data_IF_554563036885
#
_entry.id   IF_554563036885
#
_cell.length_a   1.000
_cell.length_b   1.000
_cell.length_c   1.000
_cell.angle_alpha   90.00
_cell.angle_beta   90.00
_cell.angle_gamma   90.00
#
_symmetry.space_group_name_H-M   'P 1'
#
loop_
_entity.id
_entity.type
_entity.pdbx_description
1 polymer ?
#
# COMPACT_ATOMS: atom_id res chain seq x y z
N UNK A 1 -3.32 20.00 -14.95
CA UNK A 1 -4.27 20.32 -15.74
C UNK A 1 -4.98 19.69 -17.02
N UNK A 2 -4.06 19.50 -17.75
CA UNK A 2 -4.40 19.08 -19.06
C UNK A 2 -4.99 17.86 -19.66
N UNK A 3 -4.19 16.95 -18.18
CA UNK A 3 -5.40 15.74 -18.56
C UNK A 3 -6.53 15.58 -18.20
N UNK A 4 -7.03 16.77 -16.88
CA UNK A 4 -8.34 16.88 -16.25
C UNK A 4 -9.52 17.45 -17.74
N UNK A 5 -8.64 18.53 -18.89
CA UNK A 5 -9.61 18.85 -19.37
C UNK A 5 -9.75 17.86 -20.59
N UNK A 6 -8.64 16.81 -20.82
CA UNK A 6 -8.97 15.55 -22.09
C UNK A 6 -9.95 14.95 -21.44
N UNK A 7 -10.02 14.26 -19.86
CA UNK A 7 -10.98 13.73 -19.44
C UNK A 7 -12.48 14.53 -19.44
N UNK A 8 -12.32 15.87 -19.05
CA UNK A 8 -13.68 16.32 -19.16
C UNK A 8 -14.29 16.31 -21.00
N UNK A 9 -13.16 16.46 -22.15
CA UNK A 9 -13.83 16.91 -23.05
C UNK A 9 -14.20 15.17 -23.90
N UNK A 10 -13.78 14.11 -22.97
CA UNK A 10 -13.68 12.75 -23.41
C UNK A 10 -15.32 12.11 -22.98
N UNK A 11 -15.61 12.50 -21.58
CA UNK A 11 -16.74 12.70 -21.00
C UNK A 11 -18.31 13.48 -21.72
N UNK A 12 -17.66 14.56 -21.83
CA UNK A 12 -19.13 15.46 -22.50
C UNK A 12 -19.06 15.02 -24.12
N UNK A 13 -18.51 14.39 -24.28
CA UNK A 13 -18.54 14.18 -25.90
C UNK A 13 -18.78 12.90 -26.39
N UNK A 14 -17.88 12.17 -25.37
CA UNK A 14 -18.13 10.78 -25.86
C UNK A 14 -19.65 9.88 -26.06
N UNK A 15 -20.00 9.73 -26.76
CA UNK A 15 -21.53 8.83 -27.16
C UNK A 15 -21.73 7.26 -26.90
N UNK A 16 -22.74 6.49 -27.23
CA UNK A 16 -22.83 4.83 -26.59
C UNK A 16 -22.05 4.43 -27.97
N UNK A 17 -21.74 4.77 -29.27
CA UNK A 17 -21.14 4.40 -29.66
C UNK A 17 -19.47 4.94 -30.02
N UNK A 18 -18.84 5.16 -29.17
CA UNK A 18 -17.45 5.62 -28.75
C UNK A 18 -17.28 4.45 -28.41
N UNK A 19 -15.45 4.57 -28.54
CA UNK A 19 -14.96 3.92 -28.24
C UNK A 19 -13.77 4.36 -27.24
N UNK A 20 -13.43 4.36 -26.16
CA UNK A 20 -12.76 5.38 -24.88
C UNK A 20 -11.45 4.82 -24.68
N UNK A 21 -10.63 5.16 -24.32
CA UNK A 21 -9.08 4.45 -23.83
C UNK A 21 -8.89 5.59 -22.95
N UNK A 22 -8.42 5.01 -21.84
CA UNK A 22 -8.35 6.11 -20.71
C UNK A 22 -7.27 4.97 -20.04
N UNK A 23 -5.79 5.70 -19.44
CA UNK A 23 -4.47 5.96 -19.36
C UNK A 23 -3.89 5.68 -18.09
N UNK A 24 -4.38 5.93 -16.65
CA UNK A 24 -3.58 6.38 -15.67
C UNK A 24 -4.36 7.62 -15.55
N UNK A 25 -5.36 7.22 -15.14
CA UNK A 25 -6.27 8.99 -15.15
C UNK A 25 -6.38 8.72 -13.46
N UNK A 26 -5.99 10.43 -13.06
CA UNK A 26 -6.05 10.68 -11.63
C UNK A 26 -4.43 10.45 -10.76
N UNK A 27 -3.35 10.17 -11.85
CA UNK A 27 -1.73 10.07 -11.62
C UNK A 27 -1.35 11.65 -10.91
N UNK A 28 -1.58 12.78 -11.44
CA UNK A 28 -1.35 13.86 -11.03
C UNK A 28 -1.50 14.52 -10.02
N UNK A 29 -2.17 14.17 -9.29
CA UNK A 29 -3.00 14.81 -7.83
C UNK A 29 -2.53 13.80 -6.22
N UNK A 30 -3.29 13.95 -5.19
CA UNK A 30 -2.96 13.13 -4.16
C UNK A 30 -3.89 11.64 -4.51
N UNK A 31 -3.04 11.04 -3.62
CA UNK A 31 -3.30 9.84 -3.93
C UNK A 31 -5.22 9.27 -4.32
N UNK A 32 -5.59 9.99 -2.79
CA UNK A 32 -7.03 9.51 -2.72
C UNK A 32 -7.74 9.99 -3.61
N UNK A 33 -7.57 11.70 -3.64
CA UNK A 33 -8.14 12.67 -5.06
C UNK A 33 -8.08 11.75 -6.12
N UNK A 34 -7.06 11.56 -6.90
CA UNK A 34 -6.81 10.81 -7.53
C UNK A 34 -7.63 9.18 -7.77
N UNK A 35 -7.37 8.16 -6.76
CA UNK A 35 -8.42 7.10 -6.53
C UNK A 35 -9.88 7.92 -6.85
N UNK A 36 -10.22 8.84 -6.25
CA UNK A 36 -12.02 9.25 -6.23
C UNK A 36 -12.11 9.65 -7.93
N UNK A 37 -11.35 10.84 -8.26
CA UNK A 37 -11.68 11.33 -9.63
C UNK A 37 -11.70 9.87 -10.58
N UNK A 38 -10.39 8.85 -10.51
CA UNK A 38 -10.71 7.90 -11.31
C UNK A 38 -11.90 7.01 -11.09
N UNK A 39 -12.35 6.96 -9.79
CA UNK A 39 -13.78 6.03 -9.67
C UNK A 39 -15.19 6.95 -10.78
N UNK A 40 -15.01 8.12 -10.09
CA UNK A 40 -15.80 8.49 -10.55
C UNK A 40 -15.98 8.63 -12.52
N UNK A 41 -14.64 8.97 -12.53
CA UNK A 41 -14.56 8.47 -14.44
C UNK A 41 -15.47 7.32 -14.55
N UNK A 42 -14.94 6.18 -14.33
CA UNK A 42 -15.34 4.73 -14.54
C UNK A 42 -16.72 4.79 -14.24
N UNK A 43 -17.43 5.61 -13.32
CA UNK A 43 -18.73 5.19 -13.05
C UNK A 43 -19.57 6.44 -14.02
N UNK A 44 -19.29 7.29 -14.29
CA UNK A 44 -19.87 8.14 -15.99
C UNK A 44 -19.72 7.27 -16.96
N UNK A 45 -18.83 7.00 -17.34
CA UNK A 45 -18.50 5.96 -18.60
C UNK A 45 -19.66 4.84 -18.44
N UNK A 46 -19.35 4.37 -17.58
CA UNK A 46 -20.16 3.32 -17.17
C UNK A 46 -21.92 3.43 -17.67
N UNK A 47 -22.23 4.67 -16.75
CA UNK A 47 -23.56 4.55 -16.37
C UNK A 47 -24.37 5.62 -17.14
N UNK A 48 -23.28 6.54 -18.43
CA UNK A 48 -23.89 7.88 -18.49
C UNK A 48 -23.45 7.45 -20.13
N UNK A 49 -21.96 7.39 -20.26
CA UNK A 49 -22.17 7.40 -21.88
C UNK A 49 -22.19 5.79 -22.16
N UNK A 50 -22.00 4.98 -21.31
CA UNK A 50 -22.63 3.70 -21.93
C UNK A 50 -21.64 3.30 -23.42
N UNK A 51 -20.46 3.66 -22.91
CA UNK A 51 -19.74 3.61 -24.57
C UNK A 51 -18.73 2.04 -24.15
N UNK A 52 -17.74 1.11 -25.47
CA UNK A 52 -17.04 0.84 -24.99
C UNK A 52 -15.72 1.63 -24.53
N UNK A 53 -14.85 0.37 -23.52
CA UNK A 53 -13.87 1.46 -22.73
C UNK A 53 -13.06 0.38 -22.10
N UNK A 54 -11.39 1.08 -22.33
CA UNK A 54 -10.59 0.20 -22.05
C UNK A 54 -9.81 1.37 -20.73
N UNK A 55 -9.99 0.99 -19.60
CA UNK A 55 -9.05 1.45 -18.22
C UNK A 55 -8.44 0.95 -18.00
N UNK A 56 -6.74 1.40 -18.28
CA UNK A 56 -5.61 1.09 -17.35
C UNK A 56 -5.21 1.62 -16.05
N UNK A 57 -4.76 1.28 -15.44
CA UNK A 57 -4.74 1.85 -14.05
C UNK A 57 -4.21 0.83 -12.98
N UNK A 58 -3.24 1.85 -12.09
CA UNK A 58 -2.48 0.49 -11.13
C UNK A 58 -3.08 1.29 -9.94
N UNK A 59 -4.82 1.58 -9.64
CA UNK A 59 -5.47 1.85 -8.58
C UNK A 59 -6.67 0.28 -8.18
N UNK A 60 -5.88 -0.42 -7.04
CA UNK A 60 -6.08 -2.09 -7.19
C UNK A 60 -7.46 -1.80 -6.68
N UNK A 61 -8.08 -0.76 -5.91
CA UNK A 61 -9.22 -0.32 -5.10
C UNK A 61 -9.90 -0.29 -6.13
N UNK A 62 -10.08 0.60 -7.14
CA UNK A 62 -11.19 -0.19 -8.24
C UNK A 62 -11.47 -1.51 -9.13
N UNK A 63 -11.04 -2.40 -8.52
CA UNK A 63 -11.63 -3.94 -8.69
C UNK A 63 -13.04 -3.86 -8.12
N UNK A 64 -13.09 -2.60 -7.04
CA UNK A 64 -14.30 -3.12 -6.46
C UNK A 64 -15.78 -2.64 -7.51
N UNK A 65 -15.27 -1.46 -8.09
CA UNK A 65 -16.52 -1.01 -9.10
C UNK A 65 -17.04 -2.35 -10.42
N UNK A 66 -16.42 -3.87 -10.22
CA UNK A 66 -16.86 -4.76 -10.77
C UNK A 66 -18.19 -5.24 -9.98
N UNK A 67 -18.50 -5.07 -8.84
CA UNK A 67 -19.80 -5.14 -8.34
C UNK A 67 -21.07 -4.45 -7.87
N UNK A 68 -20.68 -3.51 -8.39
CA UNK A 68 -21.57 -2.14 -8.88
C UNK A 68 -21.76 -2.03 -10.31
N UNK A 69 -20.84 -1.66 -10.92
CA UNK A 69 -20.78 -2.32 -12.75
C UNK A 69 -20.76 -2.89 -13.27
N UNK A 70 -21.87 -3.70 -14.02
CA UNK A 70 -22.41 -4.84 -14.07
C UNK A 70 -21.82 -5.22 -15.75
N UNK A 71 -21.40 -4.26 -16.31
CA UNK A 71 -20.74 -4.20 -17.68
C UNK A 71 -18.98 -4.18 -17.16
N UNK A 72 -18.60 -4.12 -16.22
CA UNK A 72 -17.22 -4.12 -16.18
C UNK A 72 -16.63 -5.17 -15.91
N UNK A 73 -15.41 -5.95 -16.68
CA UNK A 73 -15.11 -6.86 -16.58
C UNK A 73 -13.38 -6.80 -16.32
N UNK A 74 -12.58 -7.27 -15.06
CA UNK A 74 -11.51 -6.93 -14.64
C UNK A 74 -10.42 -7.77 -15.61
N UNK A 75 -9.27 -7.26 -15.77
CA UNK A 75 -8.23 -7.74 -16.75
C UNK A 75 -6.86 -7.59 -16.01
N UNK A 76 -5.98 -8.05 -15.98
CA UNK A 76 -4.79 -7.77 -15.79
C UNK A 76 -3.54 -8.33 -16.66
N UNK A 77 -2.23 -7.73 -16.72
CA UNK A 77 -1.26 -8.11 -17.36
C UNK A 77 -0.10 -9.39 -16.79
N UNK A 78 -0.63 -10.76 -17.05
CA UNK A 78 -0.06 -11.43 -16.45
C UNK A 78 1.74 -11.48 -16.20
N UNK A 79 2.36 -11.35 -15.05
CA UNK A 79 3.76 -11.49 -14.57
C UNK A 79 4.11 -13.04 -13.91
N UNK A 80 5.45 -13.12 -13.79
CA UNK A 80 5.96 -14.56 -12.99
C UNK A 80 7.63 -13.93 -12.66
N UNK A 81 7.23 -14.23 -11.21
CA UNK A 81 9.01 -14.85 -10.51
C UNK A 81 9.54 -16.01 -10.68
N UNK A 82 10.86 -15.48 -11.29
CA UNK A 82 11.50 -16.81 -11.51
C UNK A 82 13.00 -16.76 -11.40
N UNK A 83 13.25 -17.52 -10.80
CA UNK A 83 14.93 -17.23 -9.97
C UNK A 83 15.14 -15.88 -9.35
N UNK A 84 13.97 -15.13 -8.74
CA UNK A 84 14.47 -14.33 -8.28
C UNK A 84 14.26 -13.13 -9.42
N UNK A 85 13.43 -12.81 -10.25
CA UNK A 85 13.54 -11.98 -11.33
C UNK A 85 11.99 -11.69 -11.70
N UNK A 86 11.95 -10.73 -12.26
CA UNK A 86 10.26 -10.46 -12.71
C UNK A 86 10.32 -11.14 -14.51
N UNK A 87 9.37 -11.51 -14.69
CA UNK A 87 9.39 -12.00 -16.05
C UNK A 87 7.82 -11.57 -16.48
N UNK A 88 7.63 -10.68 -17.46
CA UNK A 88 6.45 -10.16 -17.93
C UNK A 88 6.10 -11.20 -18.98
N UNK A 89 5.13 -11.66 -19.06
CA UNK A 89 4.42 -12.25 -20.23
C UNK A 89 3.72 -12.16 -21.24
N UNK A 90 3.40 -10.75 -21.29
CA UNK A 90 2.48 -10.22 -22.21
C UNK A 90 1.31 -10.60 -22.54
N UNK A 91 0.81 -11.16 -21.09
CA UNK A 91 -0.34 -11.96 -21.59
C UNK A 91 -1.53 -11.50 -20.75
N UNK A 92 -2.63 -11.33 -21.43
CA UNK A 92 -4.15 -10.49 -20.35
C UNK A 92 -4.79 -12.17 -20.05
N UNK A 93 -5.02 -11.68 -18.72
CA UNK A 93 -5.65 -12.67 -17.81
C UNK A 93 -6.76 -11.57 -17.14
N UNK A 94 -7.97 -12.51 -17.17
CA UNK A 94 -9.26 -12.23 -16.35
C UNK A 94 -9.13 -12.39 -14.65
N UNK A 95 -9.50 -11.22 -14.03
CA UNK A 95 -9.85 -11.16 -12.85
C UNK A 95 -8.54 -9.92 -12.51
N UNK A 96 -8.49 -9.38 -11.15
CA UNK A 96 -7.61 -8.51 -10.57
C UNK A 96 -6.39 -8.86 -10.22
N UNK A 97 -5.59 -7.65 -10.36
CA UNK A 97 -3.77 -8.28 -9.88
C UNK A 97 -3.71 -8.80 -8.93
N UNK A 98 -2.67 -9.98 -8.82
CA UNK A 98 -2.83 -10.40 -7.06
C UNK A 98 -1.89 -9.31 -6.25
N UNK A 99 -1.10 -8.69 -6.78
CA UNK A 99 0.18 -8.11 -5.99
C UNK A 99 0.41 -6.59 -7.12
N UNK A 100 1.20 -5.79 -5.95
CA UNK A 100 2.13 -4.81 -6.92
C UNK A 100 3.62 -5.30 -7.27
N UNK A 101 4.00 -5.42 -8.39
CA UNK A 101 5.20 -5.82 -8.79
C UNK A 101 6.54 -4.90 -8.80
N UNK A 102 6.14 -3.15 -8.25
CA UNK A 102 6.95 -1.71 -8.39
C UNK A 102 8.29 -2.63 -8.02
N UNK A 103 8.67 -2.74 -6.99
CA UNK A 103 10.18 -3.00 -6.71
C UNK A 103 10.88 -4.02 -7.53
N UNK A 104 9.77 -5.11 -8.03
CA UNK A 104 10.65 -6.28 -9.28
C UNK A 104 10.72 -5.47 -10.42
N UNK A 105 9.99 -4.68 -10.74
CA UNK A 105 10.07 -3.78 -11.97
C UNK A 105 11.54 -2.77 -11.73
N UNK A 106 11.52 -2.27 -11.01
CA UNK A 106 12.94 -1.15 -10.02
C UNK A 106 13.78 -2.46 -10.55
N UNK A 107 14.09 -3.61 -9.80
CA UNK A 107 15.14 -4.17 -9.97
C UNK A 107 15.50 -4.74 -11.19
N UNK A 108 14.57 -5.07 -12.12
CA UNK A 108 14.69 -5.55 -13.52
C UNK A 108 15.19 -4.27 -14.38
N UNK A 109 14.86 -2.70 -14.36
CA UNK A 109 14.88 -1.34 -14.34
C UNK A 109 16.60 -1.51 -14.49
N UNK A 110 17.41 -2.14 -13.45
CA UNK A 110 18.88 -1.74 -13.04
C UNK A 110 18.75 -0.71 -11.78
N UNK A 111 18.14 -0.29 -11.09
CA UNK A 111 18.00 0.27 -10.02
C UNK A 111 18.86 -0.50 -8.68
N UNK A 112 19.55 0.71 -8.12
CA UNK A 112 20.82 -0.28 -7.42
C UNK A 112 20.42 -1.23 -6.41
N UNK A 113 20.34 -2.36 -6.34
CA UNK A 113 20.68 -3.00 -5.10
C UNK A 113 20.07 -2.76 -3.56
N UNK A 114 20.35 -1.44 -3.24
CA UNK A 114 21.37 -0.98 -1.73
C UNK A 114 19.68 0.03 -2.02
N UNK A 115 19.09 0.69 -3.15
CA UNK A 115 18.07 1.75 -3.28
C UNK A 115 16.96 0.65 -3.05
N UNK A 116 16.70 -0.70 -3.68
CA UNK A 116 15.72 -1.12 -3.75
C UNK A 116 15.75 -2.07 -2.30
N UNK A 117 16.69 -2.57 -1.58
CA UNK A 117 16.70 -3.12 -0.33
C UNK A 117 16.06 -2.01 0.56
N UNK A 118 16.29 -0.90 0.94
CA UNK A 118 16.05 0.39 1.09
C UNK A 118 14.52 0.93 1.17
N UNK A 119 14.14 0.70 -0.61
CA UNK A 119 12.47 1.23 -0.87
C UNK A 119 11.48 -0.06 -0.49
N UNK A 120 12.01 -1.59 -0.41
CA UNK A 120 11.52 -2.33 0.33
C UNK A 120 11.39 -2.06 1.62
N UNK A 121 12.43 -2.18 2.56
CA UNK A 121 12.50 -1.41 4.65
C UNK A 121 11.00 -0.37 4.56
N UNK A 122 11.29 0.30 3.59
CA UNK A 122 10.17 1.51 3.54
C UNK A 122 8.91 1.00 3.35
N UNK A 123 8.22 0.01 2.41
CA UNK A 123 7.45 -0.28 2.45
C UNK A 123 6.54 -1.05 3.12
N UNK A 124 7.62 -2.35 3.67
CA UNK A 124 7.12 -3.24 4.86
C UNK A 124 7.17 -2.08 6.01
N UNK A 125 7.47 -1.04 6.41
CA UNK A 125 7.06 -0.08 7.41
C UNK A 125 5.58 0.42 6.99
N UNK A 126 5.51 0.96 5.71
CA UNK A 126 3.82 1.53 5.37
C UNK A 126 2.79 0.84 5.47
N UNK A 127 3.30 -0.95 4.92
CA UNK A 127 2.24 -1.46 5.14
C UNK A 127 1.75 -1.87 6.77
N UNK A 128 3.11 -2.24 7.79
CA UNK A 128 2.55 -2.41 8.87
C UNK A 128 1.95 -1.31 10.11
N UNK A 129 2.24 -0.20 9.57
CA UNK A 129 1.77 1.60 9.68
C UNK A 129 0.25 1.39 9.63
N UNK A 130 0.14 0.77 8.50
CA UNK A 130 -1.56 0.99 7.68
C UNK A 130 -2.05 -0.40 8.42
N UNK A 131 -1.75 -1.58 8.90
CA UNK A 131 -2.49 -2.51 9.43
C UNK A 131 -2.70 -2.36 10.73
N UNK A 132 -1.54 -1.21 11.61
CA UNK A 132 -1.75 -1.27 13.07
C UNK A 132 -2.69 0.15 13.18
N UNK A 133 -2.60 0.93 12.45
CA UNK A 133 -3.53 2.18 12.57
C UNK A 133 -4.52 2.67 11.54
N UNK A 134 -4.81 1.67 10.71
CA UNK A 134 -6.20 2.24 9.38
C UNK A 134 -5.78 3.28 8.82
N UNK A 135 -4.45 3.81 8.27
CA UNK A 135 -4.32 5.08 7.27
C UNK A 135 -2.77 4.88 6.70
N UNK A 136 -2.25 5.37 5.93
CA UNK A 136 -1.27 5.47 5.29
C UNK A 136 -0.60 6.68 5.54
N UNK A 137 -1.01 7.57 6.80
CA UNK A 137 -0.37 9.17 7.12
C UNK A 137 0.66 8.51 8.30
N UNK A 138 0.21 7.32 8.85
CA UNK A 138 1.24 6.99 10.02
C UNK A 138 2.86 6.47 9.92
N UNK A 139 2.56 5.98 8.88
CA UNK A 139 4.05 5.21 8.18
C UNK A 139 5.21 6.21 7.45
N UNK A 140 4.62 7.31 7.37
CA UNK A 140 5.48 8.33 6.65
C UNK A 140 5.99 9.04 7.71
N UNK A 141 5.69 9.33 8.84
CA UNK A 141 6.80 10.07 9.88
C UNK A 141 8.01 9.23 10.58
N UNK A 142 7.63 8.47 10.19
CA UNK A 142 9.15 7.30 10.63
C UNK A 142 10.09 7.55 9.50
N UNK A 143 10.30 8.04 8.55
CA UNK A 143 11.24 8.28 6.92
C UNK A 143 11.75 9.21 7.66
N UNK A 144 13.32 9.70 7.54
CA UNK A 144 14.71 10.62 7.97
C UNK A 144 14.28 12.25 6.96
N UNK A 145 13.17 11.87 6.27
CA UNK A 145 12.98 13.06 5.52
C UNK A 145 11.91 13.78 6.47
N UNK A 146 10.78 13.30 6.92
CA UNK A 146 9.24 13.78 7.22
C UNK A 146 9.98 13.71 9.39
N UNK A 147 10.80 12.98 9.50
CA UNK A 147 10.87 13.36 10.80
C UNK A 147 11.61 14.82 11.61
N UNK A 148 11.85 15.42 10.78
CA UNK A 148 11.44 17.03 11.15
C UNK A 148 10.56 18.15 11.69
N UNK A 149 9.79 17.10 11.45
CA UNK A 149 8.20 18.20 11.73
C UNK A 149 7.15 17.34 12.69
N UNK A 150 7.57 16.00 12.91
CA UNK A 150 7.06 15.65 14.51
C UNK A 150 7.22 16.45 15.80
N UNK A 151 6.44 16.64 16.38
CA UNK A 151 6.71 17.08 18.08
C UNK A 151 7.28 15.59 18.62
N UNK A 152 7.99 15.85 20.02
CA UNK A 152 7.87 14.97 20.20
C UNK A 152 7.46 13.99 20.86
N UNK A 153 7.06 12.58 20.59
CA UNK A 153 6.00 12.05 21.56
C UNK A 153 6.30 11.83 22.78
N UNK A 154 5.72 11.71 24.22
CA UNK A 154 6.11 11.59 25.23
C UNK A 154 6.37 10.30 24.63
N UNK A 155 7.84 10.18 25.46
CA UNK A 155 8.29 8.50 25.91
C UNK A 155 7.22 7.72 26.61
N UNK A 156 5.98 7.07 26.43
CA UNK A 156 5.81 5.73 26.78
C UNK A 156 7.01 5.35 27.61
N UNK A 157 7.34 5.76 29.13
CA UNK A 157 8.31 4.82 29.62
C UNK A 157 8.18 3.35 29.67
N UNK A 158 8.60 1.93 28.74
CA UNK A 158 8.66 1.25 29.36
C UNK A 158 9.10 0.31 30.11
N UNK A 159 8.57 0.55 31.44
CA UNK A 159 8.63 0.51 32.77
C UNK A 159 9.86 -1.37 32.56
N UNK A 160 8.80 -2.39 31.45
CA UNK A 160 9.82 -3.32 31.71
C UNK A 160 11.09 -3.23 31.07
N UNK A 161 11.19 -3.21 30.21
CA UNK A 161 12.34 -2.49 30.12
C UNK A 161 13.37 -1.49 30.72
N UNK A 162 13.25 -0.71 31.39
CA UNK A 162 14.38 -0.36 32.20
C UNK A 162 14.54 -1.63 33.47
N UNK A 163 13.37 -2.12 33.76
CA UNK A 163 13.55 -2.95 34.92
C UNK A 163 14.49 -4.06 34.18
N UNK A 164 14.21 -4.58 32.87
CA UNK A 164 15.33 -5.55 32.41
C UNK A 164 16.90 -5.23 32.30
N UNK A 165 16.61 -4.11 31.80
CA UNK A 165 18.14 -3.14 32.04
C UNK A 165 19.15 -3.09 33.30
N UNK A 166 18.03 -3.03 34.35
CA UNK A 166 18.90 -2.83 35.74
C UNK A 166 19.18 -4.31 36.07
N UNK A 167 18.67 -5.31 35.56
CA UNK A 167 19.08 -6.65 36.28
C UNK A 167 20.80 -7.08 35.85
N UNK A 168 21.41 -7.54 37.25
CA UNK A 168 22.12 -8.21 36.89
C UNK A 168 22.30 -10.17 36.41
N UNK A 169 22.14 -10.58 35.13
CA UNK A 169 21.93 -12.23 35.31
C UNK A 169 22.55 -12.80 35.56
N UNK A 170 23.83 -12.56 35.67
CA UNK A 170 25.11 -13.11 36.12
C UNK A 170 25.17 -13.59 37.26
N UNK A 171 24.67 -12.95 38.04
CA UNK A 171 24.55 -12.82 39.21
C UNK A 171 23.36 -13.81 40.00
N UNK A 172 22.87 -13.84 39.43
CA UNK A 172 21.81 -15.10 40.09
C UNK A 172 21.52 -16.56 39.64
N UNK A 173 21.14 -16.90 41.18
CA UNK A 173 21.33 -18.62 40.93
C UNK A 173 20.40 -19.05 39.59
N UNK A 174 20.41 -19.91 39.33
CA UNK A 174 19.08 -21.02 38.32
C UNK A 174 17.69 -20.86 38.87
N UNK A 175 17.51 -20.91 40.23
CA UNK A 175 16.09 -20.78 40.70
C UNK A 175 15.68 -19.64 40.76
N UNK A 176 16.63 -18.51 41.21
CA UNK A 176 16.34 -17.09 41.06
C UNK A 176 15.88 -16.26 39.96
N UNK A 177 16.93 -17.00 39.25
CA UNK A 177 16.36 -16.59 37.55
C UNK A 177 15.17 -17.21 37.23
N UNK A 178 14.75 -18.32 37.72
CA UNK A 178 13.27 -19.17 36.80
C UNK A 178 12.65 -18.55 37.68
N UNK A 179 12.46 -17.48 38.81
CA UNK A 179 11.39 -17.19 39.70
C UNK A 179 11.23 -15.59 39.01
N UNK A 180 12.51 -14.98 38.54
CA UNK A 180 12.30 -13.68 37.68
C UNK A 180 11.54 -13.68 36.67
N UNK A 181 11.55 -15.06 35.85
CA UNK A 181 11.06 -15.16 34.95
C UNK A 181 9.63 -15.17 34.94
N UNK A 182 9.31 -16.02 35.98
CA UNK A 182 8.14 -16.36 36.14
C UNK A 182 7.29 -14.71 36.66
N UNK A 183 7.61 -14.02 37.89
CA UNK A 183 7.40 -12.26 37.72
C UNK A 183 7.27 -11.85 36.30
N UNK A 184 7.98 -11.46 35.36
CA UNK A 184 8.24 -10.87 34.29
C UNK A 184 7.29 -11.54 33.54
N UNK A 185 6.51 -12.89 33.44
CA UNK A 185 5.30 -12.98 32.27
C UNK A 185 4.11 -12.60 32.94
N UNK A 186 4.12 -12.45 34.75
CA UNK A 186 2.65 -11.88 35.24
C UNK A 186 2.83 -10.56 35.09
N UNK A 187 4.28 -9.55 35.16
CA UNK A 187 3.95 -8.07 34.76
C UNK A 187 3.97 -7.39 33.25
N UNK A 188 4.02 -8.64 32.47
CA UNK A 188 3.92 -8.60 31.29
C UNK A 188 2.43 -9.13 30.35
N UNK A 189 2.02 -9.76 31.33
CA UNK A 189 0.27 -10.05 30.84
C UNK A 189 -0.53 -9.00 30.64
N UNK A 190 -1.63 -8.63 30.06
CA UNK A 190 -2.87 -7.54 29.83
C UNK A 190 -3.50 -8.03 30.88
N UNK A 191 -3.85 -6.79 32.18
CA UNK A 191 -4.44 -6.46 32.96
C UNK A 191 -5.72 -6.52 32.29
N UNK A 192 -6.61 -7.51 32.31
CA UNK A 192 -7.89 -7.42 31.58
C UNK A 192 -8.90 -6.44 32.35
N UNK A 193 -9.86 -5.79 31.54
CA UNK A 193 -10.00 -4.55 32.32
C UNK A 193 -10.95 -4.48 33.85
#
# INVERSE_FOLDING_TARGET
MVEMVETAAILAQATERSFVILDEVGRGTSTYDGLALAWSVVEAVHETNRCRCLFATHYHELARLAETCEALSLHHVRAREWKGDLVLLHELAEGPADRSYGLAVAKLAGIPRQVVARAKSVLDKLEKGRAETGGLAAGLGDLPLFAAAARPEEDTVDELRERLQSLELDALSPREALDLLYELQRDAAPTDP
#
